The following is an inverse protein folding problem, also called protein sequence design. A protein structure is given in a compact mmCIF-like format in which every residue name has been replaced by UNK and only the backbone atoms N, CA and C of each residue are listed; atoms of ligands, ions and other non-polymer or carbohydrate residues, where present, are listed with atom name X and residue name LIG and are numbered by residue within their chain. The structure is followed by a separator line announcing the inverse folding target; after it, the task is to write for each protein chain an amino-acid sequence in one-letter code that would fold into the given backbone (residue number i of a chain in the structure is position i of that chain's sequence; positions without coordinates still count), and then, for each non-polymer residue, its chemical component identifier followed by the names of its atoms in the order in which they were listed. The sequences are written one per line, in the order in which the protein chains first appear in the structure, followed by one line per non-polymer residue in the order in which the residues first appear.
data_IF_689667677721
#
_entry.id   IF_689667677721
#
_cell.length_a   1.000
_cell.length_b   1.000
_cell.length_c   1.000
_cell.angle_alpha   90.00
_cell.angle_beta   90.00
_cell.angle_gamma   90.00
#
_symmetry.space_group_name_H-M   'P 1'
#
loop_
_entity.id
_entity.type
_entity.pdbx_description
1 polymer ?
#
# COMPACT_ATOMS: atom_id res chain seq x y z
N UNK A 1 3.14 -5.44 11.80
CA UNK A 1 4.17 -4.78 11.02
C UNK A 1 3.78 -5.68 9.48
N UNK A 2 3.00 -7.06 10.03
CA UNK A 2 3.00 -7.84 8.03
C UNK A 2 1.59 -7.35 7.34
N UNK A 3 1.25 -6.39 7.29
CA UNK A 3 -0.21 -6.01 6.52
C UNK A 3 0.64 -5.21 5.25
N UNK A 4 1.10 -4.06 5.64
CA UNK A 4 1.69 -3.48 4.87
C UNK A 4 2.72 -4.32 3.85
N UNK A 5 3.62 -4.76 4.12
CA UNK A 5 4.66 -5.94 3.54
C UNK A 5 3.88 -6.77 2.33
N UNK A 6 2.82 -7.45 2.51
CA UNK A 6 1.67 -7.99 1.91
C UNK A 6 1.66 -7.05 0.97
N UNK A 7 1.08 -5.84 1.41
CA UNK A 7 0.45 -4.86 0.20
C UNK A 7 1.15 -4.38 -0.57
N UNK A 8 2.95 -5.00 -0.68
CA UNK A 8 4.05 -4.68 -1.63
C UNK A 8 4.02 -5.80 -2.54
N UNK A 9 3.74 -6.87 -1.97
CA UNK A 9 3.27 -8.27 -3.26
C UNK A 9 2.73 -8.06 -3.87
N UNK A 10 1.55 -7.81 -3.42
CA UNK A 10 0.12 -7.46 -4.02
C UNK A 10 0.47 -6.14 -5.26
N UNK A 11 0.71 -4.83 -4.91
CA UNK A 11 1.32 -3.78 -5.60
C UNK A 11 2.44 -4.60 -6.72
N UNK A 12 3.05 -5.69 -6.77
CA UNK A 12 4.49 -6.19 -7.26
C UNK A 12 4.06 -7.03 -8.29
N UNK A 13 2.75 -8.39 -7.65
CA UNK A 13 2.48 -9.01 -8.55
C UNK A 13 1.38 -8.13 -9.87
N UNK A 14 0.56 -6.81 -9.02
CA UNK A 14 -0.17 -5.98 -10.08
C UNK A 14 0.63 -5.87 -11.16
N UNK A 15 1.78 -5.36 -10.87
CA UNK A 15 2.58 -4.81 -11.65
C UNK A 15 3.11 -5.09 -12.67
N UNK A 16 3.30 -6.93 -12.44
CA UNK A 16 3.45 -7.71 -13.43
C UNK A 16 2.80 -8.04 -14.65
N UNK A 17 1.67 -8.05 -13.89
CA UNK A 17 0.55 -8.43 -15.14
C UNK A 17 0.38 -7.35 -16.06
N UNK A 18 0.09 -5.54 -15.43
CA UNK A 18 0.03 -4.79 -15.90
C UNK A 18 1.09 -4.18 -17.35
N UNK A 19 2.24 -3.86 -16.68
CA UNK A 19 4.04 -4.16 -17.46
C UNK A 19 4.86 -5.00 -17.19
N UNK A 20 4.70 -6.34 -17.42
CA UNK A 20 6.18 -6.90 -17.56
C UNK A 20 7.52 -6.50 -17.45
N UNK A 21 7.50 -5.43 -18.62
CA UNK A 21 8.46 -4.98 -19.21
C UNK A 21 9.29 -4.01 -17.45
N UNK A 22 8.18 -2.73 -17.55
CA UNK A 22 8.40 -2.37 -16.25
C UNK A 22 8.59 -3.19 -14.65
N UNK A 23 8.06 -4.21 -14.68
CA UNK A 23 8.51 -5.06 -13.36
C UNK A 23 9.78 -6.30 -13.83
N UNK A 24 10.76 -6.44 -14.61
CA UNK A 24 11.44 -7.00 -15.20
C UNK A 24 12.71 -6.05 -14.73
N UNK A 25 12.03 -4.32 -15.04
CA UNK A 25 13.32 -3.48 -14.76
C UNK A 25 13.59 -3.20 -12.90
N UNK A 26 11.95 -2.95 -12.31
CA UNK A 26 12.67 -3.25 -10.95
C UNK A 26 13.11 -4.30 -9.88
N UNK A 27 12.18 -5.64 -10.59
CA UNK A 27 13.86 -6.70 -10.01
C UNK A 27 15.03 -6.51 -10.52
N UNK A 28 15.82 -5.97 -11.88
CA UNK A 28 16.98 -5.91 -12.31
C UNK A 28 17.57 -5.10 -11.43
N UNK A 29 16.73 -3.88 -10.69
CA UNK A 29 17.54 -2.65 -10.15
C UNK A 29 17.16 -2.70 -8.72
N UNK A 30 16.73 -3.93 -8.39
CA UNK A 30 17.10 -3.87 -6.63
C UNK A 30 15.55 -3.31 -5.79
N UNK A 31 14.68 -2.83 -6.45
CA UNK A 31 13.61 -2.03 -6.33
C UNK A 31 12.26 -2.88 -6.36
N UNK A 32 11.87 -4.43 -6.36
CA UNK A 32 11.22 -5.45 -6.00
C UNK A 32 10.12 -5.17 -4.88
N UNK A 33 10.90 -4.83 -3.78
CA UNK A 33 10.28 -5.07 -2.46
C UNK A 33 9.48 -3.65 -2.05
N UNK A 34 9.81 -2.03 -3.20
CA UNK A 34 9.10 -1.26 -2.88
C UNK A 34 8.74 -0.61 -1.55
N UNK A 35 9.84 -0.61 -0.58
CA UNK A 35 9.85 0.06 0.23
C UNK A 35 9.59 1.48 -0.25
N UNK A 36 10.02 2.31 -1.37
CA UNK A 36 9.39 3.74 -1.90
C UNK A 36 8.14 3.53 -1.55
N UNK A 37 7.20 3.21 -1.63
CA UNK A 37 5.98 2.77 -1.12
C UNK A 37 5.24 2.78 -0.16
N UNK A 38 6.30 3.18 0.62
CA UNK A 38 5.59 2.46 2.29
C UNK A 38 4.70 3.71 2.60
N UNK A 39 4.92 5.00 2.46
CA UNK A 39 4.43 6.87 3.10
C UNK A 39 2.97 6.21 2.06
N UNK A 40 2.81 5.64 0.96
CA UNK A 40 1.36 5.67 0.16
C UNK A 40 0.69 4.92 0.38
N UNK A 41 0.75 4.13 1.19
CA UNK A 41 0.22 2.90 1.69
C UNK A 41 0.38 2.64 3.16
N UNK A 42 1.10 3.30 3.91
CA UNK A 42 0.87 3.29 5.48
C UNK A 42 -0.37 4.89 5.72
N UNK A 43 -0.11 5.64 5.12
CA UNK A 43 -1.18 6.77 5.59
C UNK A 43 -2.12 7.32 4.28
N UNK A 44 -2.63 6.29 3.26
CA UNK A 44 -3.37 6.21 2.19
C UNK A 44 -3.17 7.59 1.34
N UNK A 45 -1.88 8.03 1.40
CA UNK A 45 -1.33 9.24 -0.11
C UNK A 45 -1.68 10.30 0.74
N UNK A 46 -1.93 10.48 1.76
CA UNK A 46 -2.10 11.73 2.72
C UNK A 46 -1.32 12.87 2.42
N UNK A 47 0.07 12.43 1.92
CA UNK A 47 1.14 13.39 1.90
C UNK A 47 1.19 13.88 0.47
N UNK A 48 0.86 12.98 -0.38
CA UNK A 48 0.54 13.45 -1.65
C UNK A 48 0.14 14.31 -2.81
N UNK A 49 -1.32 14.25 -1.98
CA UNK A 49 -2.37 15.39 -2.38
C UNK A 49 -2.55 16.82 -1.42
N UNK A 50 -3.20 17.58 -1.70
CA UNK A 50 -3.55 19.05 -1.50
C UNK A 50 -5.04 18.15 -0.66
N UNK A 51 -5.59 18.36 0.45
CA UNK A 51 -6.72 18.43 1.46
C UNK A 51 -7.74 18.43 0.85
N UNK A 52 -7.98 18.84 -0.63
CA UNK A 52 -9.21 18.64 -1.23
C UNK A 52 -9.08 17.25 -1.88
N UNK A 53 -7.98 17.34 -2.89
CA UNK A 53 -7.88 16.25 -3.75
C UNK A 53 -7.84 14.82 -2.42
N UNK A 54 -7.03 14.79 -1.69
CA UNK A 54 -7.10 14.00 -0.97
C UNK A 54 -8.76 13.32 -0.72
N UNK A 55 -9.61 14.23 -0.37
CA UNK A 55 -10.87 13.72 0.32
C UNK A 55 -11.53 13.31 -0.84
N UNK A 56 -11.18 13.51 -2.50
CA UNK A 56 -12.37 13.41 -3.19
C UNK A 56 -11.39 11.70 -3.52
N UNK A 57 -10.03 11.14 -3.22
CA UNK A 57 -9.24 10.32 -3.40
C UNK A 57 -9.90 9.23 -2.22
N UNK A 58 -10.50 9.84 -1.30
CA UNK A 58 -10.71 8.62 -0.10
C UNK A 58 -11.92 8.43 -0.25
N UNK A 59 -13.04 9.21 -0.62
CA UNK A 59 -14.53 9.23 -1.39
C UNK A 59 -14.35 7.76 -2.05
N UNK A 60 -13.65 7.84 -3.06
CA UNK A 60 -13.39 6.76 -4.08
C UNK A 60 -12.94 5.00 -3.68
N UNK A 61 -11.75 5.39 -2.21
CA UNK A 61 -11.04 4.28 -1.69
C UNK A 61 -12.49 3.87 -0.97
N UNK A 62 -13.51 4.78 -0.02
CA UNK A 62 -14.26 4.15 0.74
C UNK A 62 -15.85 4.25 0.43
N UNK A 63 -15.58 4.31 -1.01
CA UNK A 63 -17.04 3.67 -1.79
C UNK A 63 -17.17 2.32 -1.95
N UNK A 64 -15.80 1.60 -2.15
CA UNK A 64 -15.55 -0.26 -2.51
C UNK A 64 -15.74 -0.20 -3.68
N UNK A 65 -16.21 0.35 -4.76
CA UNK A 65 -17.30 0.54 -6.17
C UNK A 65 -16.38 -0.55 -6.93
N UNK A 66 -15.26 -0.20 -6.93
CA UNK A 66 -14.73 -1.29 -7.76
C UNK A 66 -13.78 -2.58 -7.17
N UNK A 67 -13.62 -2.42 -6.05
CA UNK A 67 -12.34 -3.05 -5.48
C UNK A 67 -11.91 -2.34 -4.09
N UNK A 68 -11.70 -3.53 -3.00
CA UNK A 68 -11.35 -2.85 -1.59
C UNK A 68 -10.21 -2.52 -1.72
N UNK A 69 -9.30 -3.29 -2.27
CA UNK A 69 -7.84 -2.67 -2.61
C UNK A 69 -7.55 -1.92 -3.68
N UNK A 70 -8.72 -0.67 -3.91
CA UNK A 70 -8.34 0.65 -4.55
C UNK A 70 -6.96 1.09 -4.45
N UNK A 71 -6.61 1.58 -3.29
CA UNK A 71 -5.17 2.17 -3.14
C UNK A 71 -3.58 1.73 -3.80
N UNK A 72 -3.87 -0.19 -3.71
CA UNK A 72 -3.02 -1.02 -4.89
C UNK A 72 -3.01 -0.56 -6.19
N UNK A 73 -4.16 -0.35 -6.55
CA UNK A 73 -4.47 0.15 -7.98
C UNK A 73 -3.49 1.63 -7.97
N UNK A 74 -3.91 2.73 -7.55
CA UNK A 74 -3.60 4.10 -7.22
C UNK A 74 -2.22 4.17 -6.95
N UNK A 75 -1.87 3.54 -6.40
CA UNK A 75 -0.13 2.81 -6.44
C UNK A 75 0.93 2.65 -7.42
N UNK A 76 -0.42 1.31 -8.39
CA UNK A 76 0.39 1.17 -9.46
C UNK A 76 0.31 2.04 -10.59
N UNK A 77 -0.67 2.97 -10.34
CA UNK A 77 -1.08 3.47 -11.67
C UNK A 77 0.00 5.07 -11.47
N UNK A 78 0.22 5.43 -10.53
CA UNK A 78 1.09 6.24 -10.04
C UNK A 78 2.77 6.04 -10.78
N UNK A 79 3.02 4.80 -10.33
CA UNK A 79 4.23 4.19 -10.72
C UNK A 79 4.37 3.73 -12.08
N UNK A 80 3.58 3.48 -13.55
CA UNK A 80 3.09 3.25 -14.72
C UNK A 80 3.17 4.58 -15.25
N UNK A 81 2.67 5.70 -14.98
CA UNK A 81 2.59 6.97 -15.17
C UNK A 81 4.15 7.30 -15.00
N UNK A 82 4.94 7.32 -14.28
CA UNK A 82 6.31 7.85 -13.89
C UNK A 82 7.03 6.50 -14.87
N UNK A 83 6.74 5.72 -15.06
CA UNK A 83 8.00 4.48 -15.59
C UNK A 83 8.99 4.81 -17.28
N UNK A 84 8.26 5.72 -17.51
CA UNK A 84 9.57 6.34 -18.60
C UNK A 84 10.54 6.94 -18.25
N UNK A 85 10.09 8.14 -17.06
CA UNK A 85 11.15 8.66 -16.47
C UNK A 85 11.90 7.84 -15.56
N UNK A 86 11.64 6.68 -14.69
CA UNK A 86 12.49 5.52 -14.01
C UNK A 86 13.22 4.84 -14.83
N UNK A 87 12.55 4.64 -16.01
CA UNK A 87 13.98 3.77 -16.79
C UNK A 87 14.79 4.44 -17.92
N UNK A 88 14.40 5.42 -18.30
CA UNK A 88 15.55 5.92 -19.08
C UNK A 88 16.26 6.70 -18.22
N UNK A 89 16.34 7.14 -16.92
CA UNK A 89 16.86 7.55 -16.09
C UNK A 89 17.79 6.67 -15.40
N UNK A 90 17.56 5.28 -15.94
CA UNK A 90 17.79 3.97 -14.79
C UNK A 90 18.01 4.48 -13.72
N UNK A 91 16.99 4.68 -12.78
CA UNK A 91 16.66 4.77 -11.51
C UNK A 91 16.69 3.54 -10.46
N UNK A 92 17.43 3.09 -9.09
CA UNK A 92 17.63 2.24 -8.45
C UNK A 92 16.22 2.98 -7.36
N UNK A 93 16.46 1.38 -6.47
CA UNK A 93 15.27 2.24 -5.76
C UNK A 93 15.58 3.18 -4.44
N UNK A 94 16.88 3.15 -4.61
CA UNK A 94 17.17 4.43 -3.73
C UNK A 94 16.44 6.06 -4.43
N UNK A 95 16.79 5.89 -5.54
CA UNK A 95 16.74 7.35 -6.30
C UNK A 95 15.09 7.18 -7.08
N UNK A 96 14.51 6.19 -7.09
CA UNK A 96 12.73 6.21 -7.06
C UNK A 96 12.12 7.05 -5.91
N UNK A 97 12.86 6.45 -4.72
CA UNK A 97 12.70 6.96 -3.29
C UNK A 97 12.73 8.32 -3.79
N UNK A 98 13.80 8.99 -3.67
CA UNK A 98 13.65 10.46 -4.16
C UNK A 98 12.82 11.16 -4.71
N UNK A 99 12.74 10.49 -6.17
CA UNK A 99 11.34 10.94 -6.94
C UNK A 99 10.32 10.67 -6.45
N UNK A 100 9.58 9.38 -5.96
CA UNK A 100 8.30 9.25 -5.19
C UNK A 100 8.01 10.82 -3.75
N UNK A 101 9.64 10.59 -3.12
CA UNK A 101 9.45 11.84 -2.28
C UNK A 101 8.65 13.22 -2.76
N UNK A 102 9.65 13.42 -4.02
CA UNK A 102 9.45 14.99 -4.79
C UNK A 102 8.10 14.89 -5.14
N UNK A 103 7.44 13.62 -5.48
CA UNK A 103 6.08 14.11 -6.14
C UNK A 103 5.10 14.60 -5.57
N UNK A 104 5.36 14.76 -4.50
CA UNK A 104 4.21 15.73 -3.21
C UNK A 104 3.51 16.73 -3.56
N UNK A 105 2.22 16.63 -3.94
CA UNK A 105 1.58 17.64 -4.28
C UNK A 105 1.89 17.97 -5.48
N UNK A 106 2.23 16.73 -6.42
CA UNK A 106 2.34 17.30 -7.94
C UNK A 106 1.90 15.78 -8.69
N UNK A 107 1.07 14.74 -8.10
CA UNK A 107 0.46 13.85 -8.30
C UNK A 107 -1.28 14.66 -9.29
N UNK A 108 -1.26 14.12 -10.20
CA UNK A 108 -2.78 14.76 -10.91
C UNK A 108 -3.96 14.04 -10.53
N UNK A 109 -4.43 13.78 -9.91
CA UNK A 109 -5.70 12.95 -9.56
C UNK A 109 -6.23 12.92 -10.05
N UNK A 110 -7.45 13.34 -11.25
CA UNK A 110 -8.37 13.11 -11.99
C UNK A 110 -7.87 11.96 -13.22
N UNK A 111 -6.24 11.93 -13.82
CA UNK A 111 -6.06 11.08 -14.62
C UNK A 111 -5.50 9.85 -13.90
N UNK A 112 -5.26 10.07 -12.54
CA UNK A 112 -4.35 8.78 -11.86
C UNK A 112 -5.67 8.28 -11.58
N UNK A 113 -6.60 8.64 -11.10
CA UNK A 113 -7.96 8.02 -11.15
C UNK A 113 -8.55 7.22 -12.46
N UNK A 114 -8.93 7.65 -13.30
CA UNK A 114 -9.12 7.26 -14.16
C UNK A 114 -8.31 6.15 -14.91
N UNK A 115 -7.18 6.52 -15.02
CA UNK A 115 -6.24 5.48 -15.11
C UNK A 115 -6.14 4.24 -14.18
N UNK A 116 -6.74 4.17 -12.89
CA UNK A 116 -6.54 3.30 -12.08
C UNK A 116 -8.00 2.39 -12.51
N UNK A 117 -8.93 3.01 -12.19
CA UNK A 117 -10.11 2.18 -13.00
C UNK A 117 -10.12 1.33 -14.14
N UNK A 118 -9.61 2.31 -15.50
CA UNK A 118 -9.44 1.35 -16.50
C UNK A 118 -8.45 -0.14 -16.65
N UNK A 119 -8.03 0.08 -15.59
CA UNK A 119 -6.89 -1.48 -14.89
C UNK A 119 -7.64 -1.91 -13.80
N UNK A 120 -8.43 -2.05 -13.81
CA UNK A 120 -9.80 -2.16 -12.57
C UNK A 120 -10.24 -3.22 -13.78
N UNK A 121 -10.68 -2.11 -14.69
CA UNK A 121 -12.07 -2.57 -15.51
C UNK A 121 -11.59 -3.68 -16.66
N UNK A 122 -10.40 -3.31 -17.16
CA UNK A 122 -9.57 -4.26 -18.24
C UNK A 122 -9.35 -5.82 -17.61
N UNK A 123 -8.79 -5.86 -16.05
CA UNK A 123 -8.23 -7.14 -15.13
C UNK A 123 -9.30 -7.65 -15.07
N UNK A 124 -10.65 -7.20 -14.71
CA UNK A 124 -11.72 -7.72 -14.66
C UNK A 124 -12.32 -8.48 -15.79
N UNK A 125 -12.03 -7.89 -16.85
CA UNK A 125 -12.64 -9.00 -18.37
C UNK A 125 -11.68 -10.29 -18.24
N UNK A 126 -10.73 -10.59 -17.56
CA UNK A 126 -9.78 -11.60 -18.67
C UNK A 126 -9.29 -12.31 -16.59
N UNK A 127 -10.06 -12.08 -16.02
CA UNK A 127 -10.28 -12.81 -14.04
C UNK A 127 -9.48 -13.68 -14.06
N UNK A 128 -10.24 -14.85 -14.94
CA UNK A 128 -10.23 -16.32 -14.87
C UNK A 128 -8.46 -16.65 -15.64
N UNK A 129 -8.23 -16.07 -16.10
CA UNK A 129 -6.44 -16.20 -16.78
C UNK A 129 -5.44 -15.35 -15.91
N UNK A 130 -5.78 -14.36 -14.74
CA UNK A 130 -4.91 -14.03 -14.13
C UNK A 130 -4.64 -14.71 -13.10
N UNK A 131 -3.67 -14.42 -12.39
CA UNK A 131 -2.64 -15.20 -11.47
C UNK A 131 -3.37 -15.15 -9.81
N UNK A 132 -3.68 -15.72 -9.38
CA UNK A 132 -4.40 -15.99 -8.13
C UNK A 132 -4.47 -14.64 -7.16
N UNK A 133 -2.79 -14.36 -6.95
CA UNK A 133 -3.13 -12.83 -6.30
C UNK A 133 -3.56 -11.85 -6.32
N UNK A 134 -3.49 -11.72 -8.09
CA UNK A 134 -4.32 -10.67 -8.29
C UNK A 134 -5.81 -10.75 -8.26
N UNK A 135 -5.86 -12.08 -8.41
CA UNK A 135 -7.49 -12.52 -8.41
C UNK A 135 -8.27 -12.15 -7.12
N UNK A 136 -7.19 -12.13 -5.81
CA UNK A 136 -7.23 -12.07 -4.97
C UNK A 136 -7.55 -10.63 -4.66
N UNK A 137 -6.31 -9.69 -5.01
CA UNK A 137 -6.34 -8.20 -5.18
C UNK A 137 -7.40 -7.59 -5.68
N UNK A 138 -8.19 -7.98 -6.97
CA UNK A 138 -9.95 -7.31 -7.07
C UNK A 138 -10.76 -8.05 -6.60
N UNK A 139 -11.36 -8.55 -5.68
CA UNK A 139 -11.90 -9.79 -5.43
C UNK A 139 -12.03 -9.61 -3.72
N UNK A 140 -11.04 -10.18 -3.13
CA UNK A 140 -10.81 -10.62 -2.17
C UNK A 140 -10.86 -9.35 -1.21
N UNK A 141 -10.57 -9.60 0.32
CA UNK A 141 -10.75 -8.39 1.01
C UNK A 141 -9.36 -7.55 1.06
N UNK A 142 -10.06 -6.08 1.58
CA UNK A 142 -8.88 -5.26 1.89
C UNK A 142 -8.24 -5.39 3.27
N UNK A 143 -6.19 -5.74 3.15
CA UNK A 143 -5.24 -5.80 3.95
C UNK A 143 -5.15 -4.82 4.46
N UNK A 144 -5.55 -3.30 4.03
CA UNK A 144 -5.42 -1.92 4.33
C UNK A 144 -6.79 -1.69 5.27
N UNK A 145 -7.72 -2.45 5.64
CA UNK A 145 -9.02 -2.33 6.47
C UNK A 145 -8.68 -2.79 8.14
N UNK A 146 -8.15 -2.44 9.01
CA UNK A 146 -8.41 -3.31 10.19
C UNK A 146 -9.22 -3.79 10.30
N UNK A 147 -9.02 -5.26 10.91
CA UNK A 147 -10.00 -6.17 11.23
C UNK A 147 -11.45 -6.24 11.84
N UNK A 148 -11.49 -4.93 12.37
CA UNK A 148 -12.71 -4.46 12.87
C UNK A 148 -13.93 -4.66 11.73
N UNK A 149 -13.39 -4.42 10.49
CA UNK A 149 -14.70 -4.63 9.50
C UNK A 149 -15.11 -6.01 9.00
N UNK A 150 -14.01 -7.12 9.57
CA UNK A 150 -14.18 -8.42 9.34
C UNK A 150 -15.20 -9.12 10.08
N UNK A 151 -14.84 -8.43 11.42
CA UNK A 151 -15.56 -9.12 13.10
C UNK A 151 -17.15 -8.74 12.42
N UNK A 152 -17.30 -7.71 11.84
CA UNK A 152 -18.90 -7.18 11.40
C UNK A 152 -19.62 -8.23 10.46
N UNK A 153 -18.73 -8.68 9.63
CA UNK A 153 -19.44 -9.76 8.97
C UNK A 153 -19.56 -10.93 8.79
N UNK A 154 -18.69 -11.18 10.28
CA UNK A 154 -18.89 -13.07 11.03
C UNK A 154 -19.89 -12.58 12.41
N UNK A 155 -20.68 -11.92 12.69
CA UNK A 155 -21.20 -12.13 13.89
C UNK A 155 -22.50 -10.99 14.09
N UNK A 156 -23.46 -11.35 12.94
CA UNK A 156 -24.76 -11.32 13.26
C UNK A 156 -25.14 -12.40 13.94
N UNK A 157 -25.53 -12.80 15.19
CA UNK A 157 -26.52 -13.15 16.45
C UNK A 157 -26.05 -12.62 17.67
N UNK A 158 -27.34 -12.12 18.25
CA UNK A 158 -27.53 -11.82 19.45
C UNK A 158 -27.21 -10.33 20.41
N UNK A 159 -27.82 -9.36 20.68
CA UNK A 159 -28.03 -8.74 21.80
C UNK A 159 -27.45 -7.89 21.76
N UNK A 160 -28.26 -6.53 21.69
CA UNK A 160 -28.56 -5.60 22.27
C UNK A 160 -27.69 -5.02 23.80
N UNK A 161 -26.64 -4.04 23.44
CA UNK A 161 -26.56 -3.04 24.73
C UNK A 161 -25.43 -2.17 24.17
N UNK A 162 -26.13 -1.24 23.98
CA UNK A 162 -24.98 0.25 24.12
C UNK A 162 -23.82 0.21 24.49
N UNK A 163 -22.65 0.55 23.72
CA UNK A 163 -21.11 0.44 24.16
C UNK A 163 -19.87 1.58 23.21
N UNK A 164 -19.68 2.63 24.04
CA UNK A 164 -18.36 3.19 23.96
C UNK A 164 -17.26 2.63 22.79
N UNK A 165 -17.72 4.13 21.66
CA UNK A 165 -16.60 3.86 20.95
C UNK A 165 -15.15 3.66 21.36
N UNK A 166 -14.56 2.24 21.25
CA UNK A 166 -13.62 2.12 22.12
C UNK A 166 -12.19 2.37 20.88
N UNK A 167 -11.56 3.41 21.17
CA UNK A 167 -10.57 3.92 20.15
C UNK A 167 -9.22 3.45 21.11
N UNK A 168 -9.46 1.85 21.58
CA UNK A 168 -8.30 1.31 21.91
C UNK A 168 -7.04 1.19 21.19
N UNK A 169 -6.02 1.77 20.33
CA UNK A 169 -4.78 2.00 19.63
C UNK A 169 -3.82 0.18 20.23
N UNK A 170 -4.51 -0.52 21.09
CA UNK A 170 -3.73 -1.61 21.57
C UNK A 170 -3.38 -2.44 20.98
N UNK A 171 -3.25 -2.90 20.40
CA UNK A 171 -2.93 -3.83 18.86
C UNK A 171 -1.67 -3.29 18.43
N UNK A 172 -1.42 -1.99 18.08
CA UNK A 172 -0.29 -1.39 17.27
C UNK A 172 0.59 -1.02 18.88
N UNK A 173 0.37 -0.87 19.81
CA UNK A 173 1.34 -0.59 20.75
C UNK A 173 2.23 -1.74 21.56
N UNK A 174 1.33 -2.94 21.42
CA UNK A 174 1.92 -4.22 21.95
C UNK A 174 2.64 -4.90 20.81
N UNK A 175 2.72 -4.98 19.71
CA UNK A 175 3.69 -5.43 18.41
C UNK A 175 4.45 -4.38 18.62
N UNK A 176 4.19 -2.41 18.62
CA UNK A 176 5.88 -2.12 19.53
C UNK A 176 6.57 -1.46 20.40
N UNK A 177 5.87 -2.82 21.43
CA UNK A 177 6.58 -2.55 22.52
C UNK A 177 7.80 -4.05 22.45
N UNK A 178 6.89 -5.03 21.84
CA UNK A 178 7.55 -6.11 21.39
C UNK A 178 9.00 -6.17 20.47
N UNK A 179 9.07 -4.90 19.43
CA UNK A 179 9.73 -4.63 18.99
C UNK A 179 10.62 -4.01 19.60
N UNK A 180 10.69 -2.63 20.15
CA UNK A 180 11.80 -2.38 21.06
C UNK A 180 12.84 -2.98 21.87
N UNK A 181 11.74 -4.24 22.46
CA UNK A 181 12.85 -4.70 23.14
C UNK A 181 13.55 -5.97 22.74
N UNK A 182 13.59 -6.34 21.37
CA UNK A 182 14.73 -7.15 20.21
C UNK A 182 16.08 -6.14 20.06
N UNK A 183 16.02 -4.94 20.75
CA UNK A 183 17.81 -4.90 20.74
C UNK A 183 18.91 -5.60 21.65
N UNK A 184 20.10 -5.89 20.95
CA UNK A 184 20.67 -6.98 21.55
C UNK A 184 21.18 -5.87 22.46
N UNK A 185 21.17 -6.35 23.84
CA UNK A 185 21.73 -5.66 25.27
C UNK A 185 22.97 -6.36 25.12
N UNK A 186 24.07 -5.29 24.44
CA UNK A 186 25.54 -5.57 24.15
C UNK A 186 26.24 -5.17 26.10
N UNK A 187 25.92 -5.76 26.96
CA UNK A 187 26.69 -6.28 28.05
C UNK A 187 28.54 -6.27 27.56
N UNK A 188 28.89 -5.87 27.22
CA UNK A 188 30.52 -5.22 27.74
C UNK A 188 31.14 -4.72 27.06
N UNK A 189 31.55 -3.23 27.80
CA UNK A 189 32.96 -2.57 27.55
C UNK A 189 33.03 -1.50 28.46
N UNK A 190 33.44 -1.86 29.52
CA UNK A 190 34.53 -0.77 30.70
C UNK A 190 35.41 -0.18 29.86
N UNK A 191 35.78 1.01 29.34
CA UNK A 191 37.34 1.60 29.52
C UNK A 191 36.94 2.95 30.41
N UNK A 192 37.59 2.59 31.09
CA UNK A 192 38.37 4.27 32.05
C UNK A 192 38.87 4.81 31.51
N UNK A 193 37.97 6.18 31.89
CA UNK A 193 38.53 7.67 31.37
C UNK A 193 39.80 8.33 31.72
N UNK A 194 40.91 8.26 30.98
CA UNK A 194 42.07 9.42 31.33
C UNK A 194 41.51 10.82 32.01
#
# INVERSE_FOLDING_TARGET
MNAVRQQFYQLFDLLEVLDPTFSDYLESTNAKDMPFCFRWLLIQFKREFSYSDVMVLWEAFWSEHLTQNFHIFVAATILLMNKQNIMDRKLDANSILKLVNDMSNKIPLEPTLIAATQYVDQLNTVLAQLPKSVQELISGPSLSTSVHTIRRKMGENSDDSSSHLDYTSGLLNEELEDLMDTEPRNSSLMVPLP
#
